data_IF_814835041736
#
_entry.id   IF_814835041736
#
_cell.length_a   1.000
_cell.length_b   1.000
_cell.length_c   1.000
_cell.angle_alpha   90.00
_cell.angle_beta   90.00
_cell.angle_gamma   90.00
#
_symmetry.space_group_name_H-M   'P 1'
#
loop_
_entity.id
_entity.type
_entity.pdbx_description
1 polymer ?
#
# COMPACT_ATOMS: atom_id res chain seq x y z
N UNK A 1 41.37 5.56 -23.04
CA UNK A 1 40.87 6.64 -21.86
C UNK A 1 41.74 6.99 -21.28
N UNK A 2 42.08 7.88 -20.77
CA UNK A 2 43.77 8.75 -19.88
C UNK A 2 43.31 7.78 -18.63
N UNK A 3 44.06 7.35 -17.57
CA UNK A 3 43.94 7.24 -15.77
C UNK A 3 43.44 8.33 -15.70
N UNK A 4 43.71 9.70 -15.99
CA UNK A 4 43.02 10.99 -15.01
C UNK A 4 41.85 11.13 -15.34
N UNK A 5 41.42 10.66 -16.66
CA UNK A 5 40.02 10.65 -17.07
C UNK A 5 38.80 9.73 -16.18
N UNK A 6 39.52 8.49 -16.08
CA UNK A 6 38.86 7.58 -15.15
C UNK A 6 39.11 7.84 -13.80
N UNK A 7 39.58 8.60 -13.28
CA UNK A 7 40.24 9.29 -11.72
C UNK A 7 39.10 10.20 -11.52
N UNK A 8 38.82 10.70 -12.34
CA UNK A 8 37.81 12.02 -12.52
C UNK A 8 36.77 12.17 -12.56
N UNK A 9 35.82 10.82 -13.32
CA UNK A 9 34.44 10.39 -13.48
C UNK A 9 34.04 9.00 -11.91
N UNK A 10 35.10 8.87 -11.77
CA UNK A 10 35.26 7.80 -10.34
C UNK A 10 34.47 8.63 -8.69
N UNK A 11 35.60 9.96 -8.91
CA UNK A 11 35.31 11.25 -7.83
C UNK A 11 33.58 11.55 -8.06
N UNK A 12 33.30 11.91 -9.37
CA UNK A 12 32.19 12.53 -9.40
C UNK A 12 31.01 11.27 -9.18
N UNK A 13 31.36 10.43 -9.54
CA UNK A 13 30.12 8.91 -9.53
C UNK A 13 30.67 9.17 -7.87
N UNK A 14 31.05 8.87 -6.72
CA UNK A 14 31.44 9.24 -5.18
C UNK A 14 30.37 9.82 -5.17
N UNK A 15 30.75 11.68 -5.59
CA UNK A 15 30.29 12.93 -4.91
C UNK A 15 28.25 12.65 -5.02
N UNK A 16 28.37 11.98 -6.31
CA UNK A 16 26.76 11.93 -7.03
C UNK A 16 26.11 10.95 -5.74
N UNK A 17 26.75 9.69 -5.64
CA UNK A 17 26.26 8.66 -4.31
C UNK A 17 26.03 8.95 -2.90
N UNK A 18 27.34 10.07 -2.65
CA UNK A 18 27.03 10.70 -1.31
C UNK A 18 26.30 11.88 -1.25
N UNK A 19 25.42 12.02 -2.55
CA UNK A 19 24.74 13.32 -2.58
C UNK A 19 23.35 12.63 -2.56
N UNK A 20 23.06 11.44 -3.04
CA UNK A 20 21.86 10.77 -3.03
C UNK A 20 21.59 10.61 -2.11
N UNK A 21 22.35 9.79 -1.33
CA UNK A 21 22.83 9.18 0.25
C UNK A 21 22.11 10.18 1.48
N UNK A 22 22.59 11.20 1.04
CA UNK A 22 22.35 12.35 1.98
C UNK A 22 20.88 12.89 1.74
N UNK A 23 20.52 12.94 0.77
CA UNK A 23 19.08 13.64 0.11
C UNK A 23 17.93 12.54 0.24
N UNK A 24 18.18 11.07 0.69
CA UNK A 24 17.35 10.45 1.12
C UNK A 24 17.28 10.01 2.69
N UNK A 25 18.42 10.22 3.28
CA UNK A 25 17.88 10.27 4.60
C UNK A 25 17.71 11.33 5.01
N UNK A 26 17.66 12.58 4.37
CA UNK A 26 17.28 13.78 4.90
C UNK A 26 15.63 13.65 4.36
N UNK A 27 14.97 13.54 3.44
CA UNK A 27 13.74 13.39 2.95
C UNK A 27 12.75 12.17 4.08
N UNK A 28 13.99 11.18 4.31
CA UNK A 28 13.19 10.05 5.20
C UNK A 28 13.06 10.54 6.69
N UNK A 29 14.12 11.14 7.30
CA UNK A 29 13.78 11.50 8.77
C UNK A 29 12.74 12.88 8.77
N UNK A 30 12.49 13.61 7.46
CA UNK A 30 11.15 14.33 7.49
C UNK A 30 10.20 13.58 7.30
N UNK A 31 9.73 12.07 6.52
CA UNK A 31 8.59 11.22 6.58
C UNK A 31 8.82 10.69 8.18
N UNK A 32 9.80 10.37 8.64
CA UNK A 32 9.86 9.78 10.46
C UNK A 32 9.24 10.77 10.97
N UNK A 33 9.73 12.00 10.65
CA UNK A 33 9.03 12.96 11.73
C UNK A 33 7.68 13.24 11.77
N UNK A 34 6.93 13.42 10.42
CA UNK A 34 5.72 13.10 10.83
C UNK A 34 5.09 11.94 10.82
N UNK A 35 5.69 11.12 10.88
CA UNK A 35 5.47 9.66 11.49
C UNK A 35 4.90 9.89 12.80
N UNK A 36 6.12 10.27 13.80
CA UNK A 36 6.38 10.41 15.12
C UNK A 36 5.20 10.76 15.83
N UNK A 37 4.83 11.99 15.39
CA UNK A 37 3.58 12.89 15.73
C UNK A 37 2.47 11.30 15.96
N UNK A 38 2.32 10.93 15.31
CA UNK A 38 1.19 9.68 14.98
C UNK A 38 2.05 8.47 15.78
N UNK A 39 2.93 7.91 15.83
CA UNK A 39 3.40 6.92 16.15
C UNK A 39 3.80 6.64 17.78
N UNK A 40 3.95 7.80 18.22
CA UNK A 40 3.71 8.01 19.73
C UNK A 40 2.55 7.79 20.09
N UNK A 41 1.49 7.98 19.83
CA UNK A 41 0.27 7.96 19.80
C UNK A 41 -0.32 6.71 19.43
N UNK A 42 -0.15 5.84 18.49
CA UNK A 42 0.11 4.32 17.88
C UNK A 42 0.87 3.74 19.38
N UNK A 43 2.47 4.31 19.51
CA UNK A 43 3.07 3.38 20.96
C UNK A 43 2.22 3.49 22.06
N UNK A 44 1.91 4.74 22.30
CA UNK A 44 1.28 4.50 24.00
C UNK A 44 -0.53 3.64 23.72
N UNK A 45 -0.77 3.64 22.42
CA UNK A 45 -1.76 2.35 22.00
C UNK A 45 -2.06 1.10 22.34
N UNK A 46 -0.83 0.71 21.53
CA UNK A 46 -0.45 -0.60 21.08
C UNK A 46 1.03 -0.94 21.52
N UNK A 47 1.62 -0.34 22.64
CA UNK A 47 3.01 -0.61 23.28
C UNK A 47 3.08 -1.97 23.71
N UNK A 48 2.51 -3.00 23.79
CA UNK A 48 2.83 -4.01 24.29
C UNK A 48 2.41 -4.94 22.89
N UNK A 49 1.78 -4.71 22.25
CA UNK A 49 1.03 -5.36 20.80
C UNK A 49 1.94 -5.50 19.78
N UNK A 50 2.99 -4.87 19.52
CA UNK A 50 3.67 -4.09 18.72
C UNK A 50 4.79 -5.48 18.20
N UNK A 51 5.59 -5.90 19.43
CA UNK A 51 6.03 -7.42 19.58
C UNK A 51 5.16 -8.73 18.66
N UNK A 52 4.15 -8.53 18.92
CA UNK A 52 3.34 -9.63 18.83
C UNK A 52 2.60 -9.24 17.49
N UNK A 53 2.96 -7.89 16.89
CA UNK A 53 2.34 -7.88 15.55
C UNK A 53 3.65 -7.84 14.36
N UNK A 54 5.34 -7.75 14.58
CA UNK A 54 6.09 -8.62 14.71
C UNK A 54 6.23 -9.58 14.62
N UNK A 55 6.06 -10.17 15.37
CA UNK A 55 6.14 -12.24 15.73
C UNK A 55 5.04 -12.03 14.43
N UNK A 56 3.86 -12.08 14.19
CA UNK A 56 2.67 -12.51 13.06
C UNK A 56 3.34 -11.91 12.10
N UNK A 57 4.38 -10.80 11.73
CA UNK A 57 4.71 -10.52 10.77
C UNK A 57 5.66 -12.05 9.25
N UNK A 58 6.54 -12.25 11.40
CA UNK A 58 7.53 -13.53 10.66
C UNK A 58 6.53 -14.76 10.48
N UNK A 59 5.67 -14.90 11.18
CA UNK A 59 4.50 -16.21 11.18
C UNK A 59 3.58 -16.26 9.94
N UNK A 60 3.25 -15.32 9.14
CA UNK A 60 3.07 -15.02 7.90
C UNK A 60 4.09 -15.28 6.87
N UNK A 61 5.24 -15.10 7.07
CA UNK A 61 6.38 -15.62 6.45
C UNK A 61 6.89 -17.01 6.26
N UNK A 62 6.61 -17.36 7.29
CA UNK A 62 7.02 -18.85 7.83
C UNK A 62 5.22 -19.63 6.74
N UNK A 63 4.27 -19.36 6.61
CA UNK A 63 3.31 -19.48 6.31
C UNK A 63 3.32 -20.07 4.55
N UNK A 64 4.52 -18.80 4.03
CA UNK A 64 4.76 -19.39 2.65
C UNK A 64 6.04 -20.23 2.50
N UNK A 65 6.89 -20.20 3.44
CA UNK A 65 8.05 -21.35 3.54
C UNK A 65 7.24 -22.71 3.55
N UNK A 66 6.22 -23.30 4.30
CA UNK A 66 5.85 -24.24 5.06
C UNK A 66 4.24 -24.63 4.33
N UNK A 67 4.32 -23.75 2.82
CA UNK A 67 3.33 -24.02 2.16
C UNK A 67 2.76 -25.10 0.97
N UNK A 68 3.41 -26.50 1.62
CA UNK A 68 3.38 -27.58 1.27
C UNK A 68 1.85 -28.15 0.95
N UNK A 69 1.39 -28.38 2.39
CA UNK A 69 0.07 -29.00 3.14
C UNK A 69 -0.88 -27.90 2.15
N UNK A 70 -1.12 -26.49 2.29
CA UNK A 70 -1.95 -25.56 1.63
C UNK A 70 -1.23 -24.36 0.37
N UNK A 71 -0.95 -24.88 -0.48
CA UNK A 71 -0.12 -24.17 -1.46
C UNK A 71 -1.05 -23.25 -1.60
N UNK A 72 -2.29 -23.56 -1.86
CA UNK A 72 -3.54 -21.65 -2.40
C UNK A 72 -3.03 -20.93 -1.28
N UNK A 73 -3.13 -21.46 -0.17
CA UNK A 73 -3.21 -20.61 1.33
C UNK A 73 -1.72 -19.74 1.40
N UNK A 74 -1.03 -20.56 0.62
CA UNK A 74 0.61 -20.11 1.22
C UNK A 74 0.79 -18.74 -0.40
N UNK A 75 0.05 -19.01 -1.23
CA UNK A 75 0.01 -18.42 -2.57
C UNK A 75 -0.40 -17.27 -2.33
N UNK A 76 -1.92 -16.62 -1.78
CA UNK A 76 -2.43 -15.90 -1.24
C UNK A 76 -1.34 -15.11 -0.23
N UNK A 77 -1.17 -15.89 0.66
CA UNK A 77 -0.08 -14.92 1.90
C UNK A 77 0.96 -14.30 0.54
N UNK A 78 1.52 -15.25 0.30
CA UNK A 78 2.58 -14.44 -0.32
C UNK A 78 2.18 -13.08 -1.56
N UNK A 79 1.10 -13.54 -2.06
CA UNK A 79 0.63 -12.16 -3.33
C UNK A 79 0.31 -10.99 -2.22
N UNK A 80 -0.53 -11.29 -0.94
CA UNK A 80 -0.86 -10.21 0.17
C UNK A 80 0.75 -9.36 0.67
N UNK A 81 1.55 -10.09 1.20
CA UNK A 81 2.80 -9.73 1.48
C UNK A 81 3.54 -8.47 0.16
N UNK A 82 3.29 -9.06 -1.10
CA UNK A 82 3.95 -8.33 -2.07
C UNK A 82 2.66 -6.89 -2.24
N UNK A 83 1.88 -7.38 -2.01
CA UNK A 83 0.89 -5.98 -2.10
C UNK A 83 1.03 -4.82 -0.72
N UNK A 84 1.57 -5.66 0.09
CA UNK A 84 1.72 -4.98 1.54
C UNK A 84 3.48 -3.78 1.14
N UNK A 85 4.16 -5.17 0.53
CA UNK A 85 5.67 -4.43 0.38
C UNK A 85 5.58 -3.42 -0.56
N UNK A 86 4.95 -3.37 -1.57
CA UNK A 86 4.74 -2.28 -2.85
C UNK A 86 4.03 -1.35 -2.47
N UNK A 87 2.85 -1.26 -1.33
CA UNK A 87 2.02 0.01 -0.18
C UNK A 87 3.06 0.58 0.11
N UNK A 88 4.27 -0.11 0.97
CA UNK A 88 4.94 0.72 2.07
C UNK A 88 5.93 1.10 0.84
N UNK A 89 6.86 0.48 -0.01
CA UNK A 89 7.96 1.31 -0.72
C UNK A 89 7.37 2.52 -2.07
N UNK A 90 5.71 2.55 -1.94
CA UNK A 90 5.07 4.12 -3.06
C UNK A 90 5.67 4.47 -1.83
N UNK A 91 5.27 4.78 -0.23
CA UNK A 91 5.23 5.55 0.28
C UNK A 91 6.69 6.43 0.24
N UNK A 92 7.43 5.65 0.36
CA UNK A 92 9.44 5.94 0.23
C UNK A 92 9.90 5.87 -0.90
N UNK A 93 9.14 5.49 -2.27
CA UNK A 93 9.09 5.81 -3.74
C UNK A 93 9.99 7.36 -3.62
N UNK A 94 9.44 8.05 -3.42
CA UNK A 94 9.48 9.74 -3.36
C UNK A 94 11.41 10.09 -2.84
N UNK A 95 11.67 9.45 -1.65
CA UNK A 95 12.34 9.80 -1.14
C UNK A 95 13.35 8.98 -1.84
N UNK A 96 13.59 7.63 -2.25
CA UNK A 96 14.03 6.89 -2.71
C UNK A 96 14.49 7.60 -4.04
N UNK A 97 14.03 7.93 -4.69
CA UNK A 97 14.53 8.62 -6.25
C UNK A 97 14.54 10.40 -6.25
N UNK A 98 14.62 10.65 -4.87
CA UNK A 98 14.41 11.89 -4.67
C UNK A 98 13.98 12.71 -5.67
N UNK A 99 12.28 12.83 -5.78
CA UNK A 99 11.23 13.29 -7.36
C UNK A 99 11.77 14.48 -7.06
N UNK A 100 11.77 15.52 -6.16
CA UNK A 100 11.78 17.08 -6.03
C UNK A 100 13.03 17.46 -6.82
N UNK A 101 13.97 16.74 -6.92
CA UNK A 101 15.39 17.58 -7.31
C UNK A 101 15.62 16.45 -8.96
N UNK A 102 14.95 15.56 -9.17
CA UNK A 102 14.91 14.48 -10.40
C UNK A 102 15.78 15.25 -11.37
N UNK A 103 14.80 16.34 -11.85
CA UNK A 103 15.56 16.83 -13.66
C UNK A 103 16.93 17.71 -12.67
N UNK A 104 17.29 18.16 -11.60
CA UNK A 104 18.82 18.44 -11.53
C UNK A 104 19.74 16.95 -11.33
N UNK A 105 18.87 15.89 -10.93
CA UNK A 105 19.82 14.94 -10.76
C UNK A 105 20.63 14.55 -12.42
N UNK A 106 19.77 14.41 -13.27
CA UNK A 106 19.08 14.39 -14.59
C UNK A 106 20.26 15.34 -15.49
N UNK A 107 21.01 16.64 -15.06
CA UNK A 107 22.21 17.62 -15.64
C UNK A 107 23.49 16.99 -14.86
N UNK A 108 23.98 16.40 -13.60
CA UNK A 108 24.92 15.64 -12.76
C UNK A 108 25.10 14.18 -12.95
N UNK A 109 24.52 13.83 -13.31
CA UNK A 109 24.67 12.16 -13.71
C UNK A 109 23.91 11.66 -15.10
N UNK A 110 24.76 10.48 -15.21
CA UNK A 110 24.13 9.66 -16.37
C UNK A 110 22.87 8.52 -16.12
N UNK A 111 22.11 8.06 -16.96
CA UNK A 111 20.96 7.58 -16.40
C UNK A 111 21.07 6.32 -15.41
N UNK A 112 22.19 5.61 -16.12
CA UNK A 112 22.59 4.04 -15.51
C UNK A 112 22.87 4.40 -14.24
N UNK A 113 23.70 5.39 -14.09
CA UNK A 113 24.00 5.79 -12.48
C UNK A 113 23.11 6.26 -11.44
N UNK A 114 22.04 6.56 -12.34
CA UNK A 114 20.81 6.74 -11.25
C UNK A 114 20.09 5.61 -11.33
N UNK A 115 20.03 4.66 -11.99
CA UNK A 115 19.20 3.73 -11.70
C UNK A 115 20.11 2.90 -10.62
N UNK A 116 21.81 2.95 -10.51
CA UNK A 116 22.09 2.35 -10.04
C UNK A 116 21.95 2.40 -8.07
N UNK A 117 21.86 3.75 -8.52
CA UNK A 117 21.37 5.05 -7.14
C UNK A 117 19.71 4.34 -6.81
N UNK A 118 19.35 4.68 -7.48
CA UNK A 118 17.78 3.95 -6.87
C UNK A 118 17.29 2.31 -6.47
N UNK A 119 18.45 1.62 -7.16
CA UNK A 119 18.06 -0.01 -7.19
C UNK A 119 19.15 0.06 -5.33
N UNK A 120 20.13 0.74 -5.47
CA UNK A 120 20.73 0.71 -3.93
C UNK A 120 20.10 1.36 -3.04
N UNK A 121 18.88 2.36 -3.02
CA UNK A 121 18.41 2.77 -2.46
C UNK A 121 17.33 1.75 -1.75
N UNK A 122 16.54 1.48 -2.80
CA UNK A 122 15.59 0.52 -2.82
C UNK A 122 15.87 -0.84 -1.82
N UNK A 123 17.33 -1.49 -2.28
CA UNK A 123 17.96 -2.58 -1.27
C UNK A 123 17.68 -1.82 0.21
N UNK A 124 18.04 -1.03 0.60
CA UNK A 124 18.21 -0.59 2.09
C UNK A 124 16.64 -0.07 2.61
N UNK A 125 15.94 0.42 1.69
CA UNK A 125 14.59 0.59 1.99
C UNK A 125 13.40 -0.59 2.12
N UNK A 126 13.91 -1.80 1.60
CA UNK A 126 12.97 -2.72 1.35
C UNK A 126 13.18 -3.98 2.56
N UNK A 127 12.49 -3.48 3.66
CA UNK A 127 12.79 -4.25 4.68
C UNK A 127 11.86 -5.39 4.73
N UNK A 128 11.18 -5.66 3.76
CA UNK A 128 10.09 -7.36 3.59
C UNK A 128 11.22 -7.87 3.09
N UNK A 129 12.10 -7.47 2.15
CA UNK A 129 12.99 -8.23 1.18
C UNK A 129 14.24 -8.39 2.33
N UNK A 130 14.89 -7.54 3.33
CA UNK A 130 15.92 -7.82 3.88
C UNK A 130 15.01 -8.56 5.02
N UNK A 131 13.77 -9.06 5.76
CA UNK A 131 12.93 -9.61 6.61
C UNK A 131 13.57 -11.14 5.87
N UNK A 132 13.03 -11.30 4.80
CA UNK A 132 12.97 -12.65 3.93
C UNK A 132 14.00 -13.19 3.63
N UNK A 133 15.32 -12.23 3.16
CA UNK A 133 16.92 -12.65 3.05
C UNK A 133 17.47 -13.39 4.49
N UNK A 134 16.67 -12.38 5.50
CA UNK A 134 17.56 -12.93 7.11
C UNK A 134 16.69 -14.48 7.66
N UNK A 135 15.59 -14.86 7.02
CA UNK A 135 15.44 -16.06 7.39
C UNK A 135 15.48 -16.96 5.79
N UNK A 136 16.25 -16.90 5.35
CA UNK A 136 16.51 -17.39 3.91
C UNK A 136 17.99 -17.76 4.18
N UNK A 137 19.06 -16.72 5.57
CA UNK A 137 19.97 -17.34 5.28
C UNK A 137 20.24 -18.56 6.95
N UNK A 138 18.81 -18.61 7.58
CA UNK A 138 18.44 -18.94 8.64
C UNK A 138 18.38 -20.87 8.24
N UNK A 139 17.81 -21.17 7.01
CA UNK A 139 17.59 -22.42 6.35
C UNK A 139 19.14 -23.21 6.45
N UNK A 140 18.53 -24.59 6.56
CA UNK A 140 19.81 -25.44 6.40
C UNK A 140 19.69 -25.46 4.84
N UNK A 141 20.86 -26.63 4.45
CA UNK A 141 21.19 -26.65 3.14
C UNK A 141 19.85 -27.95 2.79
N UNK A 142 19.67 -28.73 3.52
CA UNK A 142 18.51 -29.77 3.14
C UNK A 142 16.92 -29.03 3.68
N UNK A 143 16.97 -27.99 3.72
CA UNK A 143 15.80 -27.02 3.61
C UNK A 143 15.65 -26.35 2.01
N UNK A 144 16.84 -25.68 2.36
CA UNK A 144 17.07 -24.85 0.51
C UNK A 144 16.18 -25.49 -0.53
N UNK A 145 17.05 -26.82 -0.66
CA UNK A 145 16.16 -28.07 -1.60
C UNK A 145 14.58 -28.11 -1.51
N UNK A 146 14.21 -27.67 -0.03
CA UNK A 146 12.58 -28.40 -0.23
C UNK A 146 11.86 -26.92 -0.43
N UNK A 147 12.40 -25.88 -0.40
CA UNK A 147 12.07 -23.99 -0.57
C UNK A 147 11.95 -23.65 -1.67
N UNK A 148 12.07 -23.99 -3.00
CA UNK A 148 12.62 -23.60 -4.19
C UNK A 148 11.68 -21.74 -4.31
N UNK A 149 10.16 -22.19 -4.02
CA UNK A 149 9.17 -21.20 -4.22
C UNK A 149 9.53 -19.34 -3.55
N UNK A 150 10.37 -19.81 -2.15
CA UNK A 150 10.79 -19.03 -1.52
C UNK A 150 12.08 -18.05 -2.14
N UNK A 151 12.51 -18.52 -2.75
CA UNK A 151 13.59 -17.89 -3.42
C UNK A 151 13.01 -17.28 -4.91
N UNK A 152 12.11 -17.51 -5.44
CA UNK A 152 11.14 -17.52 -6.32
C UNK A 152 10.28 -15.79 -5.44
N UNK A 153 9.92 -16.15 -4.47
CA UNK A 153 9.43 -14.98 -3.84
C UNK A 153 10.02 -14.04 -3.84
N UNK A 154 11.23 -14.19 -3.17
CA UNK A 154 12.26 -12.80 -3.06
C UNK A 154 12.51 -12.58 -4.32
N UNK A 155 12.83 -13.35 -5.45
CA UNK A 155 13.25 -12.34 -6.49
C UNK A 155 12.11 -11.56 -7.30
N UNK A 156 10.67 -11.88 -6.79
CA UNK A 156 9.82 -11.29 -7.01
C UNK A 156 9.14 -10.05 -5.99
N UNK A 157 9.71 -10.06 -4.72
CA UNK A 157 9.74 -9.08 -4.31
C UNK A 157 10.52 -7.91 -4.83
N UNK A 158 11.82 -8.20 -5.06
CA UNK A 158 13.06 -7.13 -5.75
C UNK A 158 12.77 -6.88 -6.81
N UNK A 159 11.82 -7.60 -7.88
CA UNK A 159 11.00 -7.13 -9.13
C UNK A 159 10.13 -6.13 -9.00
N UNK A 160 9.16 -6.85 -8.27
CA UNK A 160 8.32 -6.02 -7.99
C UNK A 160 8.54 -4.02 -6.88
N UNK A 161 9.65 -4.14 -6.14
CA UNK A 161 10.40 -3.09 -6.00
C UNK A 161 10.56 -2.25 -6.81
N UNK A 162 11.68 -2.27 -8.34
CA UNK A 162 11.72 -2.21 -8.94
C UNK A 162 10.63 -1.22 -9.73
N UNK A 163 9.87 -2.12 -10.27
CA UNK A 163 8.53 -1.53 -10.74
C UNK A 163 7.74 -1.15 -10.18
N UNK A 164 7.64 -0.96 -8.94
CA UNK A 164 7.08 -0.01 -8.07
C UNK A 164 7.58 1.42 -8.48
N UNK A 165 8.90 1.64 -8.43
CA UNK A 165 9.92 3.19 -8.08
C UNK A 165 9.38 3.48 -9.72
N UNK A 166 9.63 2.28 -11.16
CA UNK A 166 9.82 2.96 -12.27
C UNK A 166 8.13 3.00 -13.25
N UNK A 167 7.17 2.05 -12.68
CA UNK A 167 5.81 1.91 -13.37
C UNK A 167 4.96 1.17 -12.73
N UNK A 168 4.46 1.73 -11.95
CA UNK A 168 3.09 1.64 -10.37
C UNK A 168 2.06 1.24 -10.97
N UNK A 169 1.77 1.51 -12.51
CA UNK A 169 0.24 1.19 -13.61
C UNK A 169 0.77 -0.54 -13.76
N UNK A 170 1.97 -1.25 -13.83
CA UNK A 170 1.48 -2.56 -13.95
C UNK A 170 1.70 -3.19 -12.93
N UNK A 171 1.81 -2.56 -11.92
CA UNK A 171 1.43 -2.93 -10.59
C UNK A 171 0.05 -3.40 -10.34
N UNK A 172 -1.04 -3.01 -10.68
CA UNK A 172 -2.32 -2.71 -10.63
C UNK A 172 -2.41 -4.05 -11.14
N UNK A 173 -2.19 -4.01 -12.91
CA UNK A 173 -2.68 -5.41 -13.91
C UNK A 173 -2.31 -6.76 -13.65
N UNK A 174 -0.63 -6.08 -12.23
CA UNK A 174 -0.21 -7.73 -12.34
C UNK A 174 -0.50 -8.41 -10.90
N UNK A 175 -1.16 -7.59 -10.00
CA UNK A 175 -1.83 -7.63 -8.62
C UNK A 175 -3.11 -8.28 -8.76
N UNK A 176 -4.27 -7.27 -9.81
CA UNK A 176 -5.78 -8.02 -10.49
C UNK A 176 -5.35 -9.47 -11.16
N UNK A 177 -4.34 -9.89 -12.21
CA UNK A 177 -4.66 -10.91 -12.85
C UNK A 177 -3.70 -12.07 -11.99
N UNK A 178 -2.76 -11.45 -11.02
CA UNK A 178 -2.21 -12.50 -9.78
C UNK A 178 -3.72 -13.09 -9.12
N UNK A 179 -4.62 -12.35 -8.84
CA UNK A 179 -5.66 -12.71 -8.02
C UNK A 179 -6.85 -13.56 -8.92
N UNK A 180 -6.95 -13.12 -10.07
CA UNK A 180 -7.60 -14.03 -10.94
C UNK A 180 -7.15 -15.61 -10.96
N UNK A 181 -5.57 -15.66 -10.77
CA UNK A 181 -5.11 -17.18 -11.23
C UNK A 181 -5.05 -17.43 -10.01
N UNK A 182 -4.92 -16.92 -9.06
CA UNK A 182 -5.82 -18.02 -7.38
C UNK A 182 -6.96 -18.42 -7.84
N UNK A 183 -7.85 -17.89 -8.69
CA UNK A 183 -9.15 -18.56 -8.58
C UNK A 183 -9.23 -19.56 -9.49
N UNK A 184 -8.61 -19.79 -10.13
CA UNK A 184 -7.87 -21.34 -10.49
C UNK A 184 -8.88 -22.78 -9.88
N UNK A 185 -9.27 -23.49 -10.69
CA UNK A 185 -9.99 -24.58 -9.65
C UNK A 185 -8.93 -26.22 -9.69
N UNK A 186 -7.44 -25.83 -9.83
CA UNK A 186 -6.62 -26.57 -9.81
C UNK A 186 -5.75 -26.25 -8.57
N UNK A 187 -5.50 -27.05 -8.17
CA UNK A 187 -4.53 -27.08 -7.18
C UNK A 187 -2.77 -27.25 -7.54
N UNK A 188 -2.46 -26.54 -7.40
CA UNK A 188 -0.79 -26.36 -8.12
C UNK A 188 0.19 -26.66 -7.08
N UNK A 189 1.15 -27.01 -7.42
CA UNK A 189 2.35 -26.70 -6.47
C UNK A 189 3.19 -25.38 -6.01
N UNK A 190 3.10 -25.05 -5.16
CA UNK A 190 4.14 -23.73 -4.64
C UNK A 190 4.70 -23.18 -5.13
N UNK A 191 5.41 -23.91 -6.29
CA UNK A 191 6.62 -23.28 -7.02
C UNK A 191 5.74 -22.59 -8.13
N UNK A 192 4.96 -23.45 -8.67
CA UNK A 192 3.84 -23.31 -10.17
C UNK A 192 3.36 -21.83 -9.69
N UNK A 193 2.72 -21.82 -8.48
CA UNK A 193 1.94 -20.26 -8.02
C UNK A 193 2.74 -18.91 -8.12
N UNK A 194 4.30 -19.44 -7.75
CA UNK A 194 5.45 -18.36 -7.67
C UNK A 194 5.69 -17.95 -8.93
N UNK A 195 5.71 -19.28 -9.33
CA UNK A 195 6.40 -19.10 -11.32
C UNK A 195 5.05 -18.06 -11.88
N UNK A 196 3.96 -19.13 -11.66
CA UNK A 196 3.01 -18.02 -12.58
C UNK A 196 3.17 -16.45 -12.45
N UNK A 197 2.83 -15.95 -10.79
CA UNK A 197 3.64 -14.78 -10.80
C UNK A 197 4.23 -13.87 -11.15
N UNK A 198 5.43 -14.83 -11.23
CA UNK A 198 6.72 -13.98 -11.87
C UNK A 198 6.46 -13.68 -13.74
N UNK A 199 5.63 -14.43 -13.92
CA UNK A 199 5.25 -14.41 -15.23
C UNK A 199 3.97 -13.68 -15.67
N UNK A 200 3.06 -13.27 -14.85
CA UNK A 200 2.24 -12.58 -14.95
C UNK A 200 2.62 -10.73 -14.80
N UNK A 201 3.69 -10.82 -13.39
CA UNK A 201 3.84 -9.48 -13.26
C UNK A 201 4.70 -9.14 -14.28
N UNK A 202 5.52 -10.15 -15.17
CA UNK A 202 6.85 -9.47 -16.31
C UNK A 202 5.82 -9.06 -17.00
N UNK A 203 4.57 -9.92 -18.03
CA UNK A 203 3.23 -9.60 -18.64
C UNK A 203 3.42 -8.33 -18.28
N UNK A 204 2.81 -7.89 -16.90
CA UNK A 204 1.83 -6.61 -16.90
C UNK A 204 2.94 -5.39 -16.98
N UNK A 205 4.55 -5.54 -16.86
CA UNK A 205 5.29 -4.49 -16.97
C UNK A 205 5.47 -4.05 -18.61
N UNK A 206 4.64 -4.78 -19.46
CA UNK A 206 5.15 -4.34 -20.73
C UNK A 206 3.78 -4.44 -21.47
N UNK A 207 2.64 -4.13 -20.54
CA UNK A 207 1.33 -3.46 -20.50
C UNK A 207 1.53 -1.46 -20.53
N UNK A 208 1.13 -1.19 -22.43
CA UNK A 208 1.27 0.38 -21.66
C UNK A 208 0.31 1.00 -21.08
N UNK A 209 0.35 2.03 -20.60
CA UNK A 209 -0.30 3.22 -19.48
C UNK A 209 -1.24 3.35 -20.26
N UNK A 210 -2.31 2.84 -19.77
CA UNK A 210 -3.70 3.52 -20.71
C UNK A 210 -4.13 4.87 -20.06
N UNK A 211 -4.06 6.09 -21.11
CA UNK A 211 -4.62 7.16 -20.59
C UNK A 211 -5.57 7.31 -21.37
N UNK A 212 -6.40 7.39 -20.36
CA UNK A 212 -8.05 7.33 -20.73
C UNK A 212 -8.24 9.45 -20.96
N UNK A 213 -7.44 9.87 -20.40
CA UNK A 213 -8.00 11.61 -20.47
C UNK A 213 -8.16 11.65 -22.17
N UNK A 214 -7.91 11.09 -23.20
CA UNK A 214 -8.48 11.73 -24.24
C UNK A 214 -9.51 11.32 -24.50
N UNK A 215 -10.39 9.85 -24.03
CA UNK A 215 -11.49 8.86 -24.74
C UNK A 215 -12.43 9.57 -23.97
N UNK A 216 -12.63 9.97 -22.51
CA UNK A 216 -13.35 10.77 -21.95
C UNK A 216 -13.74 11.90 -21.94
N UNK A 217 -15.10 12.42 -22.30
CA UNK A 217 -15.55 13.81 -22.52
C UNK A 217 -15.96 13.66 -20.90
N UNK A 218 -15.95 14.91 -19.56
CA UNK A 218 -16.32 14.64 -18.72
C UNK A 218 -17.29 14.97 -18.47
N UNK A 219 -18.43 14.65 -18.65
CA UNK A 219 -19.89 14.43 -19.25
C UNK A 219 -20.67 14.69 -17.49
N UNK A 220 -19.98 14.13 -16.53
CA UNK A 220 -20.52 14.49 -15.23
C UNK A 220 -19.40 14.13 -14.44
N UNK A 221 -19.80 14.73 -13.49
CA UNK A 221 -18.88 14.84 -11.99
C UNK A 221 -18.59 13.07 -11.58
N UNK A 222 -19.64 11.89 -11.89
CA UNK A 222 -19.29 10.53 -11.31
C UNK A 222 -17.97 10.44 -12.77
N UNK A 223 -18.31 10.36 -13.72
CA UNK A 223 -17.02 9.99 -14.73
C UNK A 223 -16.40 10.89 -14.42
N UNK A 224 -15.80 12.08 -14.05
CA UNK A 224 -14.30 12.76 -13.45
C UNK A 224 -13.88 11.91 -12.57
N UNK A 225 -14.53 11.51 -11.54
CA UNK A 225 -13.66 10.55 -10.46
C UNK A 225 -13.78 9.45 -11.05
N UNK A 226 -14.66 8.65 -11.87
CA UNK A 226 -13.99 7.21 -12.04
C UNK A 226 -12.73 7.50 -12.67
N UNK A 227 -12.73 8.77 -13.83
CA UNK A 227 -11.11 8.99 -15.09
C UNK A 227 -10.16 9.22 -14.18
N UNK A 228 -10.05 10.11 -13.21
CA UNK A 228 -9.59 10.29 -11.86
C UNK A 228 -8.61 9.02 -11.44
N UNK A 229 -9.43 8.33 -10.98
CA UNK A 229 -9.34 6.82 -10.02
C UNK A 229 -8.92 5.59 -11.22
N UNK A 230 -8.72 5.76 -11.94
CA UNK A 230 -8.65 5.19 -13.17
C UNK A 230 -6.79 5.43 -13.48
N UNK A 231 -6.89 6.42 -13.80
CA UNK A 231 -5.25 7.08 -14.14
C UNK A 231 -4.42 7.25 -12.37
N UNK A 232 -5.30 7.33 -11.67
CA UNK A 232 -4.20 7.73 -10.19
C UNK A 232 -4.87 6.66 -9.57
N UNK A 233 -5.35 4.96 -10.12
CA UNK A 233 -5.36 3.72 -9.31
C UNK A 233 -4.77 3.79 -7.63
N UNK A 234 -3.71 3.93 -7.72
CA UNK A 234 -2.51 3.86 -6.59
C UNK A 234 -3.20 4.04 -5.35
N UNK A 235 -3.76 5.56 -5.62
CA UNK A 235 -4.35 5.78 -4.69
C UNK A 235 -6.04 5.06 -3.97
N UNK A 236 -6.41 4.15 -4.77
CA UNK A 236 -7.38 3.36 -4.52
C UNK A 236 -6.41 2.22 -3.81
N UNK A 237 -5.67 1.41 -4.55
CA UNK A 237 -5.40 0.41 -4.38
C UNK A 237 -4.49 0.36 -2.90
N UNK A 238 -3.58 1.55 -1.98
CA UNK A 238 -3.21 1.44 -0.98
C UNK A 238 -4.31 0.78 0.45
N UNK A 239 -5.26 1.69 -0.01
CA UNK A 239 -6.57 1.68 1.01
C UNK A 239 -7.65 0.44 0.70
N UNK A 240 -6.97 -0.03 -0.26
CA UNK A 240 -8.29 -1.59 -0.74
C UNK A 240 -6.91 -2.42 -0.17
N UNK A 241 -5.88 -2.41 -0.22
CA UNK A 241 -4.47 -3.21 0.53
C UNK A 241 -4.90 -3.26 2.03
N UNK A 242 -5.13 -1.97 2.77
CA UNK A 242 -4.98 -2.26 4.35
C UNK A 242 -6.79 -2.59 4.61
N UNK A 243 -7.40 -2.22 3.68
CA UNK A 243 -8.74 -2.34 4.26
C UNK A 243 -9.11 -4.63 4.24
N UNK A 244 -7.96 -5.11 3.37
CA UNK A 244 -7.41 -6.32 2.80
C UNK A 244 -7.15 -7.08 4.56
N UNK A 245 -6.34 -6.32 5.00
CA UNK A 245 -5.65 -6.58 6.44
C UNK A 245 -6.54 -6.35 7.03
N UNK A 246 -7.14 -5.27 7.25
CA UNK A 246 -8.97 -5.56 8.45
C UNK A 246 -9.18 -7.11 8.44
N UNK A 247 -9.62 -7.53 7.10
CA UNK A 247 -10.38 -8.33 6.65
C UNK A 247 -9.57 -10.04 7.27
N UNK A 248 -8.82 -10.04 6.86
CA UNK A 248 -7.80 -11.11 7.12
C UNK A 248 -7.40 -11.09 8.56
N UNK A 249 -7.03 -9.84 9.32
CA UNK A 249 -6.85 -9.88 10.67
C UNK A 249 -8.18 -10.49 11.13
N UNK A 250 -9.25 -9.71 10.84
CA UNK A 250 -10.43 -10.67 11.36
C UNK A 250 -10.94 -11.65 10.81
N UNK A 251 -10.14 -12.14 10.40
CA UNK A 251 -10.76 -14.14 10.07
C UNK A 251 -9.61 -14.50 11.23
N UNK A 252 -8.50 -13.96 11.07
CA UNK A 252 -7.97 -14.82 12.18
C UNK A 252 -8.26 -14.59 13.69
N UNK A 253 -8.45 -13.54 13.76
CA UNK A 253 -8.66 -13.17 15.07
C UNK A 253 -9.52 -13.81 15.76
N UNK A 254 -11.29 -14.16 14.84
CA UNK A 254 -12.86 -14.24 15.05
C UNK A 254 -12.48 -16.11 15.26
N UNK A 255 -11.54 -16.83 14.44
CA UNK A 255 -10.68 -18.30 14.20
C UNK A 255 -10.20 -18.43 15.87
N UNK A 256 -9.19 -17.85 16.15
CA UNK A 256 -8.80 -18.04 17.40
C UNK A 256 -9.68 -17.44 18.97
N UNK A 257 -10.11 -16.59 18.34
CA UNK A 257 -10.80 -15.59 19.79
C UNK A 257 -12.58 -15.59 18.73
N UNK A 258 -13.37 -16.05 18.95
CA UNK A 258 -15.23 -16.25 18.70
C UNK A 258 -15.82 -15.56 19.87
N UNK A 259 -15.17 -15.96 20.78
CA UNK A 259 -15.79 -15.11 21.97
C UNK A 259 -15.83 -13.56 21.89
N UNK A 260 -14.67 -13.14 21.34
CA UNK A 260 -14.37 -11.30 21.17
C UNK A 260 -15.42 -11.00 19.69
N UNK A 261 -16.61 -11.31 19.18
CA UNK A 261 -17.01 -11.59 18.06
C UNK A 261 -17.10 -9.84 17.79
N UNK A 262 -17.79 -9.34 18.94
CA UNK A 262 -18.41 -8.32 19.16
C UNK A 262 -17.69 -6.82 18.74
N UNK A 263 -16.34 -6.97 19.59
CA UNK A 263 -15.53 -6.07 19.88
C UNK A 263 -14.56 -6.17 18.30
N UNK A 264 -14.29 -7.38 18.04
CA UNK A 264 -13.44 -7.73 16.79
C UNK A 264 -14.46 -6.78 15.90
N UNK A 265 -15.59 -6.80 15.74
CA UNK A 265 -16.64 -6.22 14.58
C UNK A 265 -16.46 -4.60 14.87
N UNK A 266 -16.69 -4.40 15.82
CA UNK A 266 -16.41 -2.80 16.36
C UNK A 266 -15.28 -2.08 15.79
N UNK A 267 -14.24 -2.93 16.34
CA UNK A 267 -12.75 -2.61 15.81
C UNK A 267 -12.31 -2.35 14.31
N UNK A 268 -13.16 -3.57 13.19
CA UNK A 268 -12.70 -3.61 12.04
C UNK A 268 -13.95 -2.56 11.32
N UNK A 269 -14.97 -2.04 12.07
CA UNK A 269 -15.47 -1.29 11.49
C UNK A 269 -14.92 0.17 11.43
N UNK A 270 -14.34 0.66 13.03
CA UNK A 270 -13.44 1.54 12.45
C UNK A 270 -12.00 1.86 12.05
N UNK A 271 -11.37 0.56 11.66
CA UNK A 271 -10.30 0.51 10.41
C UNK A 271 -11.27 1.16 9.33
N UNK A 272 -12.30 0.68 9.27
CA UNK A 272 -12.83 0.49 7.42
C UNK A 272 -13.27 2.15 7.39
N UNK A 273 -13.68 2.43 8.60
CA UNK A 273 -13.61 3.89 8.60
C UNK A 273 -12.64 5.05 8.58
N UNK A 274 -11.64 4.98 9.44
CA UNK A 274 -10.07 4.90 8.90
C UNK A 274 -9.77 4.91 7.83
N UNK A 275 -9.33 3.80 7.40
CA UNK A 275 -9.25 3.81 5.43
C UNK A 275 -9.87 4.27 4.44
N UNK A 276 -11.36 4.10 4.59
CA UNK A 276 -12.12 4.77 3.83
C UNK A 276 -12.40 6.48 3.86
N UNK A 277 -12.45 7.04 5.14
CA UNK A 277 -12.39 8.31 5.22
C UNK A 277 -10.81 9.20 4.81
N UNK A 278 -9.96 8.45 4.69
CA UNK A 278 -8.47 8.73 4.43
C UNK A 278 -8.48 9.47 3.11
N UNK A 279 -9.39 8.89 1.79
CA UNK A 279 -9.55 9.14 0.61
C UNK A 279 -10.03 11.03 0.38
N UNK A 280 -10.67 11.29 1.46
CA UNK A 280 -10.54 12.58 1.48
C UNK A 280 -9.67 13.46 1.49
N UNK A 281 -8.55 13.12 1.70
CA UNK A 281 -7.07 13.90 1.37
C UNK A 281 -6.91 14.06 0.09
N UNK A 282 -6.93 13.07 -0.54
CA UNK A 282 -6.52 13.22 -2.00
C UNK A 282 -7.84 13.85 -2.88
N UNK A 283 -9.08 13.71 -2.64
CA UNK A 283 -10.29 14.59 -3.38
C UNK A 283 -9.58 15.74 -2.86
N UNK A 284 -8.93 16.22 -1.89
CA UNK A 284 -9.49 17.52 -1.31
C UNK A 284 -8.33 18.62 -2.10
N UNK A 285 -7.35 17.56 -2.63
CA UNK A 285 -5.96 18.05 -3.25
C UNK A 285 -6.47 18.13 -4.52
N UNK A 286 -7.10 17.54 -5.27
CA UNK A 286 -7.58 16.95 -6.62
C UNK A 286 -9.04 18.63 -6.54
N UNK A 287 -9.68 18.48 -6.04
CA UNK A 287 -10.57 19.81 -5.26
C UNK A 287 -9.39 21.12 -5.59
N UNK A 288 -8.99 21.19 -4.59
CA UNK A 288 -8.45 22.11 -4.79
C UNK A 288 -7.63 22.71 -6.26
N UNK A 289 -6.83 21.58 -7.03
CA UNK A 289 -6.33 21.70 -8.53
C UNK A 289 -7.29 22.36 -9.29
N UNK A 290 -8.78 21.67 -9.11
CA UNK A 290 -9.67 21.73 -10.89
C UNK A 290 -10.43 23.22 -9.64
N UNK A 291 -10.38 23.45 -9.27
CA UNK A 291 -11.14 24.33 -8.30
C UNK A 291 -11.81 25.55 -9.31
N UNK A 292 -10.84 26.72 -9.69
CA UNK A 292 -11.14 27.31 -10.91
C UNK A 292 -11.71 26.88 -12.09
N UNK A 293 -11.57 26.06 -12.65
CA UNK A 293 -12.13 25.22 -13.84
C UNK A 293 -13.46 24.86 -13.56
N UNK A 294 -14.06 24.55 -12.17
CA UNK A 294 -15.43 23.89 -12.09
C UNK A 294 -15.74 25.49 -11.72
N UNK A 295 -15.09 26.58 -11.82
CA UNK A 295 -15.78 27.66 -11.02
C UNK A 295 -16.41 28.72 -12.33
N UNK A 296 -15.59 28.13 -13.60
CA UNK A 296 -15.54 28.70 -14.79
C UNK A 296 -16.76 28.39 -15.70
N UNK A 297 -17.04 27.06 -15.34
CA UNK A 297 -18.39 26.28 -15.98
C UNK A 297 -19.16 26.08 -15.17
N UNK A 298 -19.70 27.34 -14.09
CA UNK A 298 -21.01 27.36 -12.68
C UNK A 298 -20.90 25.91 -12.21
N UNK A 299 -20.30 24.84 -12.07
CA UNK A 299 -20.13 23.82 -11.40
C UNK A 299 -19.58 23.49 -10.13
N UNK A 300 -18.84 24.86 -9.28
CA UNK A 300 -18.21 24.56 -8.15
C UNK A 300 -18.58 24.09 -6.99
N UNK A 301 -19.89 24.55 -6.94
CA UNK A 301 -20.84 23.94 -5.59
C UNK A 301 -20.98 21.88 -5.94
N UNK A 302 -21.36 21.61 -7.03
CA UNK A 302 -21.45 20.25 -7.51
C UNK A 302 -19.86 19.63 -7.02
N UNK A 303 -18.74 20.10 -7.55
CA UNK A 303 -18.11 19.80 -7.71
C UNK A 303 -17.31 19.65 -6.20
N UNK A 304 -17.53 20.64 -5.45
CA UNK A 304 -17.57 20.71 -3.72
C UNK A 304 -17.91 19.73 -2.97
N UNK A 305 -19.59 20.01 -3.74
CA UNK A 305 -20.32 18.42 -2.79
C UNK A 305 -19.62 17.10 -3.36
N UNK A 306 -19.11 16.86 -4.45
CA UNK A 306 -18.58 15.47 -5.05
C UNK A 306 -17.63 15.08 -4.55
N UNK A 307 -16.46 15.65 -4.16
CA UNK A 307 -14.82 15.37 -3.18
C UNK A 307 -15.24 14.63 -2.39
N UNK A 308 -16.28 14.52 -1.85
CA UNK A 308 -17.31 13.99 -0.56
C UNK A 308 -17.23 12.26 -0.81
N UNK A 309 -18.02 12.17 -2.27
CA UNK A 309 -18.27 10.86 -2.25
C UNK A 309 -17.87 9.60 -2.48
N UNK A 310 -16.58 10.02 -3.06
CA UNK A 310 -14.98 8.67 -3.73
C UNK A 310 -15.16 8.08 -1.70
N UNK A 311 -14.92 8.77 -0.57
CA UNK A 311 -14.68 8.27 0.17
C UNK A 311 -16.26 7.18 1.46
N UNK A 312 -17.01 8.08 1.11
CA UNK A 312 -18.21 7.34 1.19
C UNK A 312 -18.91 5.78 0.56
N UNK A 313 -18.51 6.17 -0.77
CA UNK A 313 -18.93 4.81 -1.37
C UNK A 313 -17.92 3.86 -1.16
N UNK A 314 -16.54 4.12 -0.76
CA UNK A 314 -15.57 3.31 -0.32
C UNK A 314 -15.95 2.72 0.92
N UNK A 315 -16.01 3.47 1.80
CA UNK A 315 -17.32 2.89 3.47
C UNK A 315 -18.03 1.84 3.35
N UNK A 316 -19.10 2.47 2.44
CA UNK A 316 -20.37 1.44 2.25
C UNK A 316 -20.01 0.20 1.27
N UNK A 317 -18.88 0.04 0.29
CA UNK A 317 -18.79 -0.79 -0.42
C UNK A 317 -17.41 -2.34 0.67
N UNK A 318 -16.74 -1.40 1.83
CA UNK A 318 -16.31 -2.08 2.49
C UNK A 318 -16.57 -2.70 3.52
N UNK A 319 -17.81 -1.84 3.97
CA UNK A 319 -18.55 -2.52 5.20
C UNK A 319 -19.83 -3.77 4.68
N UNK A 320 -20.41 -3.42 3.21
CA UNK A 320 -21.05 -4.59 2.71
C UNK A 320 -20.20 -5.71 2.85
N UNK A 321 -19.42 -5.48 1.83
CA UNK A 321 -17.96 -6.63 1.51
C UNK A 321 -17.35 -7.57 3.00
N UNK A 322 -17.63 -6.47 4.43
CA UNK A 322 -17.04 -7.22 5.35
C UNK A 322 -18.47 -8.21 6.00
N UNK A 323 -19.77 -7.54 6.00
CA UNK A 323 -20.66 -7.94 6.40
C UNK A 323 -20.90 -9.13 5.43
N UNK A 324 -21.02 -9.00 4.58
CA UNK A 324 -20.79 -10.78 3.53
C UNK A 324 -19.73 -11.53 4.01
N UNK A 325 -18.45 -11.76 4.15
CA UNK A 325 -17.30 -12.25 4.34
C UNK A 325 -17.69 -13.00 5.64
N UNK A 326 -18.03 -12.32 6.77
CA UNK A 326 -18.58 -12.67 7.96
C UNK A 326 -19.73 -12.72 8.53
N UNK A 327 -20.73 -12.84 7.17
CA UNK A 327 -22.23 -13.21 7.58
C UNK A 327 -22.81 -12.45 8.71
N UNK A 328 -22.64 -11.23 8.74
CA UNK A 328 -23.28 -10.36 9.97
C UNK A 328 -23.26 -8.82 9.20
N UNK A 329 -24.55 -8.92 9.72
CA UNK A 329 -25.39 -7.42 9.50
C UNK A 329 -25.31 -6.38 10.30
N UNK A 330 -24.92 -5.83 10.90
CA UNK A 330 -25.51 -5.47 11.93
C UNK A 330 -25.73 -3.77 11.48
N UNK A 331 -26.53 -3.72 11.50
CA UNK A 331 -27.37 -2.58 10.65
C UNK A 331 -27.21 -0.75 11.70
N UNK A 332 -27.04 -1.30 13.38
CA UNK A 332 -27.14 -0.25 14.04
C UNK A 332 -25.02 0.18 13.98
N UNK A 333 -24.63 -0.83 13.98
CA UNK A 333 -22.85 -0.47 13.49
C UNK A 333 -22.95 0.14 12.05
N UNK A 334 -23.53 -0.20 11.29
CA UNK A 334 -23.63 0.82 9.71
C UNK A 334 -24.02 2.02 9.88
N UNK A 335 -25.24 2.38 10.86
CA UNK A 335 -25.99 3.68 11.02
C UNK A 335 -24.10 4.20 11.46
N UNK A 336 -24.03 3.75 12.78
CA UNK A 336 -22.68 4.72 13.50
C UNK A 336 -21.59 4.89 12.52
N UNK A 337 -21.17 4.15 11.95
CA UNK A 337 -20.14 3.89 11.12
C UNK A 337 -20.50 4.97 10.06
N UNK A 338 -21.50 5.05 9.37
CA UNK A 338 -22.23 6.00 8.43
C UNK A 338 -21.82 7.81 9.26
N UNK A 339 -22.09 8.00 10.38
CA UNK A 339 -21.82 8.85 11.30
C UNK A 339 -20.86 9.33 11.52
N UNK A 340 -19.89 8.36 11.56
CA UNK A 340 -18.03 8.55 12.20
C UNK A 340 -17.97 8.48 10.77
N UNK A 341 -18.02 8.09 10.11
CA UNK A 341 -17.48 8.47 8.52
C UNK A 341 -17.39 9.65 8.29
N UNK A 342 -18.60 10.34 8.10
CA UNK A 342 -18.93 11.85 8.31
C UNK A 342 -18.33 12.56 8.58
N UNK A 343 -18.08 12.63 10.29
CA UNK A 343 -17.27 13.32 11.19
C UNK A 343 -15.88 13.47 10.67
N UNK A 344 -15.19 12.12 10.61
CA UNK A 344 -13.67 11.79 10.02
C UNK A 344 -13.25 12.62 8.36
N UNK A 345 -14.41 12.46 7.38
CA UNK A 345 -14.14 13.07 6.54
C UNK A 345 -14.28 14.66 6.22
N UNK A 346 -15.22 15.19 7.50
CA UNK A 346 -15.11 16.24 7.99
C UNK A 346 -13.36 17.15 8.29
N UNK A 347 -13.29 16.12 9.44
CA UNK A 347 -12.12 16.37 9.77
C UNK A 347 -10.48 16.46 9.08
N UNK A 348 -10.97 15.39 8.36
CA UNK A 348 -9.66 15.19 6.86
C UNK A 348 -10.04 16.62 6.04
N UNK A 349 -10.82 17.25 5.86
CA UNK A 349 -11.21 18.15 5.40
C UNK A 349 -10.02 19.53 5.76
N UNK A 350 -10.85 19.74 6.79
CA UNK A 350 -10.22 20.88 7.74
C UNK A 350 -9.08 21.13 8.81
N UNK A 351 -9.05 19.92 9.58
CA UNK A 351 -8.10 20.09 10.41
C UNK A 351 -7.38 18.68 10.24
N UNK A 352 -6.79 18.08 8.88
CA UNK A 352 -5.80 16.81 8.65
C UNK A 352 -4.57 16.38 9.38
N UNK A 353 -4.29 17.57 10.51
CA UNK A 353 -3.53 17.21 11.39
C UNK A 353 -4.14 16.77 12.56
N UNK A 354 -5.11 16.84 13.15
CA UNK A 354 -5.99 16.11 14.28
C UNK A 354 -6.82 14.83 13.35
N UNK A 355 -6.83 14.31 12.41
CA UNK A 355 -7.51 13.48 11.67
C UNK A 355 -7.45 11.80 12.74
N UNK A 356 -6.01 11.25 12.99
CA UNK A 356 -5.91 10.35 13.62
C UNK A 356 -6.43 10.39 14.97
N UNK A 357 -6.02 11.58 15.67
CA UNK A 357 -6.45 12.08 17.29
C UNK A 357 -8.37 11.83 16.99
N UNK A 358 -8.84 12.70 16.56
CA UNK A 358 -9.86 12.38 16.16
C UNK A 358 -10.87 10.96 15.86
N UNK A 359 -9.82 10.02 15.44
CA UNK A 359 -10.02 8.58 14.89
C UNK A 359 -9.99 7.76 16.52
N UNK A 360 -8.74 8.41 17.01
CA UNK A 360 -8.82 7.48 18.08
C UNK A 360 -9.84 8.35 19.76
N UNK A 361 -10.27 9.21 19.70
CA UNK A 361 -10.85 9.42 20.61
C UNK A 361 -12.32 8.93 19.93
N UNK A 362 -12.67 9.12 18.97
CA UNK A 362 -13.93 8.44 18.41
C UNK A 362 -14.16 7.07 18.43
N UNK A 363 -13.18 5.97 18.34
CA UNK A 363 -13.12 4.80 18.51
C UNK A 363 -12.82 4.17 19.90
N UNK A 364 -12.43 5.30 20.82
CA UNK A 364 -13.09 4.66 22.17
C UNK A 364 -13.96 4.81 23.09
N UNK A 365 -14.29 5.93 22.23
CA UNK A 365 -16.01 6.58 22.91
C UNK A 365 -16.84 5.24 22.23
N UNK A 366 -16.44 4.94 20.92
CA UNK A 366 -17.78 3.66 20.31
C UNK A 366 -17.30 2.48 21.47
N UNK A 367 -16.50 1.93 21.21
CA UNK A 367 -15.97 0.74 22.00
C UNK A 367 -17.02 0.60 23.54
N UNK A 368 -16.71 2.18 24.39
CA UNK A 368 -16.83 2.04 25.83
C UNK A 368 -18.65 2.34 25.46
N UNK A 369 -19.07 2.93 24.17
CA UNK A 369 -20.63 2.86 24.30
C UNK A 369 -21.18 1.35 24.07
N UNK A 370 -20.45 0.45 23.22
CA UNK A 370 -21.05 -0.41 22.98
C UNK A 370 -20.83 -2.18 23.74
N UNK A 371 -19.53 -1.66 24.43
CA UNK A 371 -19.06 -2.77 25.29
C UNK A 371 -19.24 -2.24 26.77
#
# INVERSE_FOLDING_TARGET
>A
MSFASVKGKLEQYRAFMSYRYLAYTFELKQLLLQLKSFGLIFLVVLGSSILGLVLLLFLGLGKIIDSTDAPAYGAQMALFYLLLQSVMLSAIKSAIKNSKQRLFQHTIACPSWLNIADIKLLLISNGWLIASLLIALDLTWAQWIKVPHFFVFMFIQLGLGIVCLYKPSALVYGFTLSTLFLFTAFELSPLIYHLGFAIIFLLSASIPVININGMTSVRSLFSFWFCYFINHSWTLVWRISLLLCVFMASAELLEKRPDLVNIIGDVAVAFIVLFSSSLQFDCTKVHGQHRLFFKMNQKARAFYISQFMPSMLLFLGAFIAYSITFERLNSTLLNLGFVWCLLQVYFAQKKPAHYALVWIISNVGLLALLN
#
